data_IF_400042923588
#
_entry.id   IF_400042923588
#
_cell.length_a   1.000
_cell.length_b   1.000
_cell.length_c   1.000
_cell.angle_alpha   90.00
_cell.angle_beta   90.00
_cell.angle_gamma   90.00
#
_symmetry.space_group_name_H-M   'P 1'
#
loop_
_entity.id
_entity.type
_entity.pdbx_description
1 polymer ?
#
# COMPACT_ATOMS: atom_id res chain seq x y z
N UNK A 1 54.65 -7.78 32.31
CA UNK A 1 53.78 -8.47 31.05
C UNK A 1 53.66 -9.42 31.20
N UNK A 2 52.41 -10.33 32.49
CA UNK A 2 52.16 -11.41 32.76
C UNK A 2 50.14 -11.37 33.04
N UNK A 3 49.67 -10.44 33.50
CA UNK A 3 48.77 -9.73 33.41
C UNK A 3 48.00 -9.90 31.34
N UNK A 4 48.91 -10.01 30.52
CA UNK A 4 48.35 -10.45 29.25
C UNK A 4 48.45 -11.84 28.99
N UNK A 5 49.25 -12.73 29.47
CA UNK A 5 49.35 -14.00 29.31
C UNK A 5 48.02 -14.85 30.09
N UNK A 6 47.84 -14.17 31.61
CA UNK A 6 47.16 -14.76 32.36
C UNK A 6 45.53 -14.93 31.43
N UNK A 7 45.21 -13.67 30.81
CA UNK A 7 43.95 -13.37 29.82
C UNK A 7 44.00 -14.82 28.63
N UNK A 8 44.57 -15.02 28.18
CA UNK A 8 45.22 -16.45 26.86
C UNK A 8 44.53 -17.64 27.68
N UNK A 9 45.07 -17.95 29.02
CA UNK A 9 44.35 -19.26 30.12
C UNK A 9 43.04 -19.15 29.38
N UNK A 10 42.54 -17.92 29.55
CA UNK A 10 40.59 -18.90 29.62
C UNK A 10 39.93 -18.93 28.39
N UNK A 11 39.22 -19.86 28.04
CA UNK A 11 39.23 -20.63 27.14
C UNK A 11 38.05 -19.82 26.40
N UNK A 12 37.70 -18.78 26.93
CA UNK A 12 36.35 -17.75 26.18
C UNK A 12 36.85 -16.41 25.75
N UNK A 13 38.26 -16.68 25.74
CA UNK A 13 38.68 -14.98 25.48
C UNK A 13 38.91 -15.08 24.07
N UNK A 14 39.22 -15.83 23.22
CA UNK A 14 39.58 -16.53 21.94
C UNK A 14 37.69 -16.32 21.10
N UNK A 15 36.89 -16.60 21.90
CA UNK A 15 35.76 -16.60 21.61
C UNK A 15 35.01 -14.84 21.33
N UNK A 16 35.57 -14.04 22.57
CA UNK A 16 35.11 -12.80 22.88
C UNK A 16 35.99 -12.34 21.90
N UNK A 17 37.51 -11.94 21.49
CA UNK A 17 38.17 -11.97 20.67
C UNK A 17 37.26 -11.48 19.46
N UNK A 18 36.60 -13.08 19.05
CA UNK A 18 36.76 -13.19 17.65
C UNK A 18 34.94 -12.86 17.88
N UNK A 19 34.10 -12.60 18.39
CA UNK A 19 33.09 -12.01 18.75
C UNK A 19 33.88 -10.64 18.27
N UNK A 20 33.97 -9.71 18.63
CA UNK A 20 34.36 -8.09 18.92
C UNK A 20 35.09 -8.05 17.22
N UNK A 21 35.84 -8.96 16.72
CA UNK A 21 36.96 -9.09 15.60
C UNK A 21 35.46 -9.29 14.40
N UNK A 22 34.59 -9.77 14.23
CA UNK A 22 33.11 -10.07 13.46
C UNK A 22 32.15 -8.90 13.85
N UNK A 23 32.07 -8.44 14.58
CA UNK A 23 31.46 -7.11 15.12
C UNK A 23 31.76 -5.38 14.69
N UNK A 24 33.21 -5.87 14.56
CA UNK A 24 34.29 -4.85 14.10
C UNK A 24 34.32 -4.65 12.59
N UNK A 25 34.14 -6.06 11.73
CA UNK A 25 34.30 -6.17 10.66
C UNK A 25 32.90 -6.15 9.77
N UNK A 26 31.98 -6.56 10.77
CA UNK A 26 30.47 -5.89 10.45
C UNK A 26 30.56 -4.42 10.34
N UNK A 27 30.88 -3.80 11.45
CA UNK A 27 30.88 -2.26 11.21
C UNK A 27 31.49 -1.84 10.24
N UNK A 28 32.61 -2.16 9.91
CA UNK A 28 33.70 -2.15 9.17
C UNK A 28 32.68 -1.53 7.19
N UNK A 29 31.94 -2.98 7.18
CA UNK A 29 31.77 -4.02 5.99
C UNK A 29 30.15 -3.34 5.88
N UNK A 30 29.29 -3.56 6.88
CA UNK A 30 28.05 -3.03 6.73
C UNK A 30 27.94 -1.20 6.57
N UNK A 31 28.55 -0.27 6.49
CA UNK A 31 28.68 0.82 5.64
C UNK A 31 28.65 0.99 4.03
N UNK A 32 29.67 -0.13 4.04
CA UNK A 32 29.98 -0.60 2.65
C UNK A 32 29.11 -1.09 2.03
N UNK A 33 28.40 -2.08 2.18
CA UNK A 33 27.59 -2.98 2.14
C UNK A 33 26.02 -2.05 2.16
N UNK A 34 25.94 -0.78 1.93
CA UNK A 34 25.10 0.21 1.39
C UNK A 34 24.80 -0.69 -0.18
N UNK A 35 24.29 -1.73 -0.45
CA UNK A 35 23.37 -2.59 -1.40
C UNK A 35 23.15 -1.49 -2.74
N UNK A 36 23.49 -0.86 -3.01
CA UNK A 36 23.93 -0.06 -3.73
C UNK A 36 23.76 -0.80 -5.41
N UNK A 37 23.13 -1.39 -5.42
CA UNK A 37 23.00 -2.90 -6.62
C UNK A 37 22.41 -1.97 -7.69
N UNK A 38 22.98 -1.38 -8.94
CA UNK A 38 21.66 -0.62 -9.75
C UNK A 38 20.54 -1.75 -9.99
N UNK A 39 18.94 -1.52 -9.24
CA UNK A 39 17.96 -1.84 -9.24
C UNK A 39 17.18 -2.82 -8.62
N UNK A 40 18.20 -2.97 -7.28
CA UNK A 40 17.39 -3.67 -6.43
C UNK A 40 17.52 -2.84 -5.38
N UNK A 41 15.76 -2.62 -4.77
CA UNK A 41 15.53 -1.73 -3.67
C UNK A 41 15.33 -3.41 -2.32
N UNK A 42 16.21 -2.26 -1.14
CA UNK A 42 15.73 -2.96 -0.41
C UNK A 42 14.35 -3.06 0.32
N UNK A 43 13.33 -2.45 -0.38
CA UNK A 43 11.68 -3.01 -0.29
C UNK A 43 11.65 -4.17 -1.01
N UNK A 44 12.13 -4.44 -2.00
CA UNK A 44 12.38 -5.98 -2.58
C UNK A 44 12.27 -6.99 -2.08
N UNK A 45 13.74 -6.71 -1.59
CA UNK A 45 14.62 -8.45 -0.81
C UNK A 45 13.24 -7.92 0.75
N UNK A 46 13.15 -7.24 1.15
CA UNK A 46 12.56 -6.97 2.86
C UNK A 46 10.94 -7.83 2.31
N UNK A 47 10.43 -7.08 0.77
CA UNK A 47 9.20 -8.15 0.70
C UNK A 47 9.65 -9.86 0.37
N UNK A 48 10.27 -9.95 -0.33
CA UNK A 48 10.71 -11.54 -0.56
C UNK A 48 11.03 -12.24 0.84
N UNK A 49 11.68 -11.38 1.51
CA UNK A 49 12.15 -11.92 2.98
C UNK A 49 11.04 -12.06 3.90
N UNK A 50 10.80 -10.94 4.29
CA UNK A 50 9.48 -11.06 5.50
C UNK A 50 8.18 -11.15 4.83
N UNK A 51 7.69 -11.20 3.83
CA UNK A 51 6.59 -11.78 3.20
C UNK A 51 5.31 -10.61 3.13
N UNK A 52 4.77 -11.28 2.50
CA UNK A 52 3.48 -10.70 1.88
C UNK A 52 2.36 -9.48 3.11
N UNK A 53 2.88 -9.87 4.14
CA UNK A 53 2.15 -9.38 5.20
C UNK A 53 2.91 -7.90 5.25
N UNK A 54 4.31 -8.10 5.08
CA UNK A 54 5.14 -6.71 5.04
C UNK A 54 4.61 -5.72 4.00
N UNK A 55 4.35 -6.06 3.06
CA UNK A 55 4.15 -5.44 2.19
C UNK A 55 2.66 -4.58 1.89
N UNK A 56 1.93 -5.78 2.70
CA UNK A 56 0.70 -4.71 2.94
C UNK A 56 0.35 -3.89 4.24
N UNK A 57 1.27 -4.06 5.09
CA UNK A 57 1.26 -3.14 6.24
C UNK A 57 1.95 -1.88 6.04
N UNK A 58 2.97 -1.70 4.95
CA UNK A 58 3.54 -0.63 3.85
C UNK A 58 2.29 -0.17 3.33
N UNK A 59 1.79 -0.90 2.57
CA UNK A 59 0.83 -0.62 1.82
C UNK A 59 -0.29 0.48 2.49
N UNK A 60 -0.64 -0.24 3.50
CA UNK A 60 -1.64 0.39 4.53
C UNK A 60 -0.98 1.93 4.97
N UNK A 61 0.26 1.69 5.30
CA UNK A 61 0.65 3.23 6.54
C UNK A 61 1.04 4.30 4.93
N UNK A 62 0.69 3.78 3.54
CA UNK A 62 1.03 5.39 2.58
C UNK A 62 -0.44 5.44 2.25
N UNK A 63 -1.53 4.61 2.20
CA UNK A 63 -2.78 5.01 1.93
C UNK A 63 -3.41 5.93 3.16
N UNK A 64 -3.06 5.15 4.37
CA UNK A 64 -3.02 6.09 5.46
C UNK A 64 -2.41 7.83 5.58
N UNK A 65 -1.39 7.49 5.07
CA UNK A 65 -0.79 8.98 4.82
C UNK A 65 -0.81 9.95 3.90
N UNK A 66 -1.67 8.88 2.40
CA UNK A 66 -2.27 10.24 1.45
C UNK A 66 -3.99 10.33 2.03
N UNK A 67 -4.63 9.56 3.10
CA UNK A 67 -5.59 10.54 3.56
C UNK A 67 -5.38 11.33 4.69
N UNK A 68 -4.44 11.18 5.19
CA UNK A 68 -4.07 12.16 6.33
C UNK A 68 -3.63 13.71 5.79
N UNK A 69 -2.84 13.28 4.33
CA UNK A 69 -2.97 14.70 4.21
C UNK A 69 -3.76 14.94 2.55
N UNK A 70 -5.17 14.44 2.76
CA UNK A 70 -6.28 14.75 1.86
C UNK A 70 -5.93 14.39 0.44
N UNK A 71 -5.19 13.84 0.28
CA UNK A 71 -4.95 13.51 -1.15
C UNK A 71 -5.32 11.88 -1.64
N UNK A 72 -7.07 11.84 -1.12
CA UNK A 72 -8.11 10.66 -1.39
C UNK A 72 -7.88 9.95 -3.19
N UNK A 73 -7.40 10.47 -3.81
CA UNK A 73 -7.26 10.38 -5.30
C UNK A 73 -6.46 9.45 -5.21
N UNK A 74 -5.19 9.73 -4.81
CA UNK A 74 -3.61 8.83 -5.13
C UNK A 74 -3.85 7.41 -3.88
N UNK A 75 -4.28 7.77 -2.78
CA UNK A 75 -4.85 6.68 -1.69
C UNK A 75 -5.72 6.13 -2.77
N UNK A 76 -6.68 6.34 -3.24
CA UNK A 76 -7.89 4.87 -4.16
C UNK A 76 -7.01 4.49 -5.40
N UNK A 77 -6.49 5.76 -5.78
CA UNK A 77 -5.41 5.36 -7.35
C UNK A 77 -4.39 3.66 -6.83
N UNK A 78 -3.61 4.32 -5.66
CA UNK A 78 -2.82 2.97 -4.80
C UNK A 78 -3.55 1.57 -4.71
N UNK A 79 -4.55 1.78 -4.23
CA UNK A 79 -5.76 0.30 -3.77
C UNK A 79 -6.12 -0.03 -4.98
N UNK A 80 -6.44 0.59 -6.46
CA UNK A 80 -6.95 -0.02 -7.80
C UNK A 80 -5.37 -0.64 -8.71
N UNK A 81 -4.08 -0.23 -8.08
CA UNK A 81 -3.32 -0.64 -8.74
C UNK A 81 -2.63 -2.33 -8.18
N UNK A 82 -3.17 -2.37 -6.70
CA UNK A 82 -3.18 -3.33 -5.60
C UNK A 82 -4.38 -4.01 -5.83
N UNK A 83 -5.42 -3.85 -7.73
CA UNK A 83 -6.71 -4.37 -7.03
C UNK A 83 -7.87 -5.12 -6.42
N UNK A 84 -7.13 -4.01 -5.53
CA UNK A 84 -8.18 -3.42 -4.11
C UNK A 84 -9.64 -3.01 -4.27
N UNK A 85 -10.01 -2.99 -4.84
CA UNK A 85 -11.05 -2.31 -5.76
C UNK A 85 -12.27 -1.66 -4.54
N UNK A 86 -12.72 -3.09 -4.09
CA UNK A 86 -13.12 -2.61 -2.73
C UNK A 86 -13.15 -1.56 -1.51
N UNK A 87 -12.21 -1.45 -1.40
CA UNK A 87 -11.08 -0.54 -0.53
C UNK A 87 -11.10 0.84 -0.93
N UNK A 88 -10.64 0.65 -2.71
CA UNK A 88 -10.29 1.89 -3.31
C UNK A 88 -11.84 2.72 -3.42
N UNK A 89 -12.77 2.70 -3.39
CA UNK A 89 -14.84 2.66 -3.62
C UNK A 89 -14.42 3.81 -2.28
N UNK A 90 -14.28 2.81 -0.74
CA UNK A 90 -14.29 3.77 0.27
C UNK A 90 -13.88 4.67 0.68
N UNK A 91 -12.03 4.66 -0.01
CA UNK A 91 -11.71 6.01 0.13
C UNK A 91 -12.08 6.94 -1.08
N UNK A 92 -12.58 6.81 -2.24
CA UNK A 92 -13.18 7.55 -2.62
C UNK A 92 -14.02 8.12 -2.26
N UNK A 93 -15.21 7.89 -1.48
CA UNK A 93 -16.30 7.91 -1.14
C UNK A 93 -15.83 8.88 0.03
N UNK A 94 -14.95 8.56 0.80
CA UNK A 94 -14.63 9.53 1.98
C UNK A 94 -13.89 10.87 1.80
N UNK A 95 -13.16 11.14 0.41
CA UNK A 95 -12.66 11.95 -0.64
C UNK A 95 -13.45 12.67 -0.96
N UNK A 96 -14.72 12.09 -1.39
CA UNK A 96 -15.53 12.94 -1.77
C UNK A 96 -15.52 12.77 -3.37
N UNK A 97 -14.56 12.07 -3.83
CA UNK A 97 -13.76 11.29 -5.42
C UNK A 97 -15.35 10.69 -5.99
N UNK A 98 -16.53 10.82 -5.72
CA UNK A 98 -17.54 9.95 -6.18
C UNK A 98 -17.50 9.53 -8.08
N UNK A 99 -17.40 9.95 -8.87
CA UNK A 99 -16.84 9.84 -9.79
C UNK A 99 -16.08 8.58 -10.24
N UNK A 100 -15.10 8.70 -9.31
CA UNK A 100 -14.31 7.40 -8.85
C UNK A 100 -14.34 6.30 -8.38
N UNK A 101 -14.83 6.80 -7.28
CA UNK A 101 -16.01 5.74 -6.57
C UNK A 101 -16.46 4.84 -7.54
N UNK A 102 -17.80 5.56 -8.33
CA UNK A 102 -18.72 4.98 -9.34
C UNK A 102 -18.17 4.46 -10.43
N UNK A 103 -16.75 4.80 -10.96
CA UNK A 103 -16.16 3.71 -11.77
C UNK A 103 -15.77 2.48 -11.18
N UNK A 104 -14.97 2.56 -9.87
CA UNK A 104 -14.68 1.11 -9.67
C UNK A 104 -16.01 0.44 -9.04
N UNK A 105 -17.29 0.80 -8.75
CA UNK A 105 -18.03 0.31 -8.38
C UNK A 105 -19.21 -0.36 -9.27
N UNK A 106 -18.77 0.55 -11.06
CA UNK A 106 -19.02 -0.42 -12.03
C UNK A 106 -18.18 -1.76 -12.03
N UNK A 107 -17.30 -1.58 -12.15
CA UNK A 107 -16.09 -2.72 -12.15
C UNK A 107 -16.44 -4.29 -11.26
N UNK A 108 -16.95 -3.36 -9.97
CA UNK A 108 -17.58 -4.69 -9.14
C UNK A 108 -18.87 -5.22 -9.63
N UNK A 109 -19.19 -4.59 -10.78
CA UNK A 109 -21.27 -4.92 -10.84
C UNK A 109 -21.89 -4.08 -9.46
N UNK A 110 -21.78 -3.40 -8.98
CA UNK A 110 -22.65 -2.61 -8.53
C UNK A 110 -22.97 -1.93 -8.59
N UNK A 111 -23.98 -1.82 -9.88
CA UNK A 111 -24.58 -0.89 -11.01
C UNK A 111 -25.82 0.14 -10.00
N UNK A 112 -26.47 -0.27 -9.05
CA UNK A 112 -27.42 0.66 -8.08
C UNK A 112 -26.44 1.68 -7.49
N UNK A 113 -25.23 1.13 -6.14
CA UNK A 113 -24.15 1.80 -5.94
C UNK A 113 -23.65 2.57 -6.88
N UNK A 114 -23.41 2.11 -8.06
CA UNK A 114 -22.40 2.95 -9.07
C UNK A 114 -23.29 4.31 -9.29
N UNK A 115 -24.65 3.51 -9.78
CA UNK A 115 -25.46 4.94 -10.14
C UNK A 115 -25.48 6.06 -9.38
N UNK A 116 -25.85 5.57 -7.62
CA UNK A 116 -25.89 6.51 -6.50
C UNK A 116 -24.67 7.42 -6.48
N UNK A 117 -23.52 7.05 -7.19
CA UNK A 117 -21.94 7.92 -6.17
C UNK A 117 -22.12 8.94 -8.11
N UNK A 118 -22.65 8.35 -9.12
CA UNK A 118 -22.76 9.50 -10.74
C UNK A 118 -23.79 10.28 -10.17
N UNK A 119 -24.57 10.39 -9.93
CA UNK A 119 -25.71 10.93 -9.12
C UNK A 119 -25.29 12.26 -8.00
N UNK A 120 -23.91 11.92 -7.17
CA UNK A 120 -23.46 12.29 -6.20
C UNK A 120 -22.73 13.37 -6.56
N UNK A 121 -21.78 12.75 -8.17
CA UNK A 121 -20.92 13.34 -8.64
C UNK A 121 -21.73 14.34 -10.04
N UNK A 122 -22.35 14.17 -9.69
CA UNK A 122 -23.37 15.45 -11.10
C UNK A 122 -23.41 14.88 -12.55
N UNK A 123 -23.18 13.43 -12.66
CA UNK A 123 -23.79 12.61 -14.16
C UNK A 123 -24.61 12.22 -13.84
N UNK A 124 -25.85 12.68 -14.04
CA UNK A 124 -27.03 12.19 -14.34
C UNK A 124 -27.12 11.50 -15.54
N UNK A 125 -26.67 12.11 -16.16
CA UNK A 125 -26.86 11.30 -17.91
C UNK A 125 -26.39 9.42 -17.41
N UNK A 126 -25.26 9.42 -16.68
CA UNK A 126 -24.34 8.11 -16.67
C UNK A 126 -25.16 7.29 -15.73
N UNK A 127 -25.82 8.24 -14.58
CA UNK A 127 -26.50 7.14 -13.58
C UNK A 127 -27.52 6.75 -14.46
N UNK A 128 -28.31 7.51 -15.20
CA UNK A 128 -29.62 7.21 -15.70
C UNK A 128 -29.41 6.02 -16.70
N UNK A 129 -28.33 6.12 -17.17
CA UNK A 129 -27.61 4.98 -18.10
C UNK A 129 -27.14 3.71 -17.25
N UNK A 130 -26.65 4.07 -16.33
CA UNK A 130 -26.45 2.38 -15.56
C UNK A 130 -27.70 1.90 -14.95
N UNK A 131 -28.54 2.46 -14.28
CA UNK A 131 -29.97 1.78 -14.25
C UNK A 131 -30.61 1.43 -15.31
N UNK A 132 -30.20 2.07 -16.29
CA UNK A 132 -31.48 1.30 -17.61
C UNK A 132 -30.76 0.24 -18.16
N UNK A 133 -29.27 0.01 -17.55
CA UNK A 133 -28.82 -1.29 -18.33
C UNK A 133 -28.60 -2.60 -17.06
N UNK A 134 -28.82 -1.79 -15.91
CA UNK A 134 -29.07 -2.84 -14.62
C UNK A 134 -30.60 -3.31 -14.65
N UNK A 135 -31.34 -3.02 -15.86
CA UNK A 135 -32.63 -3.10 -15.77
C UNK A 135 -33.79 -2.41 -15.26
N UNK A 136 -33.48 -1.30 -14.21
CA UNK A 136 -33.97 -0.21 -13.73
C UNK A 136 -34.85 0.63 -14.73
N UNK A 137 -35.23 0.38 -15.44
CA UNK A 137 -35.80 1.53 -16.37
C UNK A 137 -36.40 2.18 -16.18
N UNK A 138 -37.50 1.84 -14.82
CA UNK A 138 -38.45 3.64 -14.46
C UNK A 138 -37.00 4.35 -13.40
N UNK A 139 -36.04 3.84 -12.38
CA UNK A 139 -35.54 5.01 -12.27
C UNK A 139 -34.66 6.00 -12.91
N UNK A 140 -34.70 5.30 -14.44
CA UNK A 140 -33.24 5.65 -15.13
C UNK A 140 -34.54 6.76 -16.06
N UNK A 141 -35.78 6.75 -16.10
CA UNK A 141 -37.10 7.57 -16.61
C UNK A 141 -37.16 8.30 -15.58
N UNK A 142 -36.92 8.33 -14.43
CA UNK A 142 -37.26 9.21 -13.20
C UNK A 142 -35.88 10.26 -13.40
N UNK A 143 -35.06 10.01 -13.65
CA UNK A 143 -33.42 10.84 -13.79
C UNK A 143 -33.47 11.68 -14.75
N UNK A 144 -34.52 10.95 -16.01
CA UNK A 144 -34.25 11.95 -17.28
C UNK A 144 -35.71 13.02 -17.29
N UNK A 145 -36.02 13.33 -15.99
CA UNK A 145 -37.42 14.20 -16.43
C UNK A 145 -37.28 15.19 -15.40
N UNK A 146 -36.35 15.09 -14.55
CA UNK A 146 -35.40 16.42 -13.55
C UNK A 146 -34.12 17.43 -14.30
#
# INVERSE_FOLDING_TARGET
MDLVFSLFDNPYVPWIVLALAIFFAYRFIAPRLTLRGPGVSKDDVLGKVLGASYTEAKLQKQIKRYQKEGNFLAAGRLLEENRRFAEAVETYVEGEEYYAAATNLERLGHQDRAAEMFLKAGDHKKAAQILSDSGKPARAAALFLE
#
